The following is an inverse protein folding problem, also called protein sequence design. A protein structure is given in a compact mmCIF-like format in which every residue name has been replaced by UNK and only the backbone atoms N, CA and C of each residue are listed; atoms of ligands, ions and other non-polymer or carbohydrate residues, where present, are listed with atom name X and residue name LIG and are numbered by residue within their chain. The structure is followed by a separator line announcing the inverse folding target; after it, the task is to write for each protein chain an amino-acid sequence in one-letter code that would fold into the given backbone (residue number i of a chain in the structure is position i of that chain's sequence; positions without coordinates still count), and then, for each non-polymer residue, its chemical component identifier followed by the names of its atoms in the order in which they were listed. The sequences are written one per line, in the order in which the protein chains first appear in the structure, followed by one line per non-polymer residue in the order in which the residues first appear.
data_IF_473243491123
#
_entry.id   IF_473243491123
#
_cell.length_a   1.000
_cell.length_b   1.000
_cell.length_c   1.000
_cell.angle_alpha   90.00
_cell.angle_beta   90.00
_cell.angle_gamma   90.00
#
_symmetry.space_group_name_H-M   'P 1'
#
loop_
_entity.id
_entity.type
_entity.pdbx_description
1 polymer ?
#
# COMPACT_ATOMS: atom_id res chain seq x y z
N UNK A 1 12.88 21.62 0.60
CA UNK A 1 11.54 20.84 1.28
C UNK A 1 11.67 20.00 1.16
N UNK A 2 11.89 19.01 2.58
CA UNK A 2 12.19 17.67 2.89
C UNK A 2 10.84 17.36 2.94
N UNK A 3 10.30 16.11 2.42
CA UNK A 3 8.68 15.75 2.25
C UNK A 3 8.79 14.14 2.30
N UNK A 4 9.26 13.24 0.77
CA UNK A 4 8.82 12.60 0.64
C UNK A 4 10.46 11.29 1.05
N UNK A 5 10.02 10.40 1.84
CA UNK A 5 10.62 9.74 2.65
C UNK A 5 9.77 8.48 2.97
N UNK A 6 10.30 7.44 2.10
CA UNK A 6 10.03 5.73 2.52
C UNK A 6 8.56 5.28 3.05
N UNK A 7 8.48 4.35 2.06
CA UNK A 7 7.38 3.61 2.03
C UNK A 7 7.70 2.93 3.53
N UNK A 8 6.55 3.34 4.76
CA UNK A 8 7.00 3.39 6.06
C UNK A 8 6.58 1.28 6.20
N UNK A 9 7.51 1.11 7.52
CA UNK A 9 6.63 0.07 8.03
C UNK A 9 5.33 -0.33 8.33
N UNK A 10 4.89 0.84 8.73
CA UNK A 10 3.26 1.00 8.67
C UNK A 10 2.65 0.44 7.37
N UNK A 11 3.03 1.22 6.26
CA UNK A 11 2.89 0.69 5.01
C UNK A 11 2.78 -0.47 4.87
N UNK A 12 3.86 -1.05 5.35
CA UNK A 12 3.99 -2.48 4.39
C UNK A 12 2.98 -4.14 5.32
N UNK A 13 2.74 -3.10 6.91
CA UNK A 13 1.39 -4.11 7.64
C UNK A 13 0.20 -3.56 7.23
N UNK A 14 0.10 -2.59 6.37
CA UNK A 14 -1.34 -1.91 5.80
C UNK A 14 -1.60 -3.19 4.63
N UNK A 15 -0.39 -3.02 3.65
CA UNK A 15 -0.83 -4.17 2.46
C UNK A 15 -1.03 -5.92 3.13
N UNK A 16 -0.98 -5.98 4.22
CA UNK A 16 -1.33 -7.19 5.02
C UNK A 16 -2.80 -7.13 4.88
N UNK A 17 -3.37 -5.99 5.40
CA UNK A 17 -5.17 -5.89 5.16
C UNK A 17 -5.12 -5.21 4.18
N UNK A 18 -4.75 -4.46 3.43
CA UNK A 18 -4.97 -3.97 2.06
C UNK A 18 -4.50 -4.60 0.64
N UNK A 19 -5.29 -6.29 1.33
CA UNK A 19 -4.71 -7.27 -0.14
C UNK A 19 -4.95 -6.62 -1.39
N UNK A 20 -5.43 -5.40 -1.81
CA UNK A 20 -6.21 -5.29 -3.16
C UNK A 20 -5.94 -3.46 -3.23
N UNK A 21 -5.13 -2.40 -2.37
CA UNK A 21 -4.57 -0.97 -2.64
C UNK A 21 -3.75 -0.49 -2.96
N UNK A 22 -3.00 -1.11 -3.25
CA UNK A 22 -1.74 -0.21 -4.38
C UNK A 22 -1.94 -0.89 -6.01
N UNK A 23 -3.12 -1.54 -6.19
CA UNK A 23 -3.44 -1.71 -7.53
C UNK A 23 -4.36 -0.86 -8.44
N UNK A 24 -4.26 0.52 -8.16
CA UNK A 24 -4.91 1.53 -9.04
C UNK A 24 -4.14 1.41 -10.58
N UNK A 25 -4.23 0.31 -11.18
CA UNK A 25 -4.56 0.66 -12.86
C UNK A 25 -4.32 -0.87 -13.51
N UNK A 26 -3.71 -1.25 -13.19
CA UNK A 26 -3.69 -3.27 -13.78
C UNK A 26 -3.63 -4.18 -13.25
N UNK A 27 -4.61 -4.91 -13.57
CA UNK A 27 -5.17 -6.52 -13.32
C UNK A 27 -5.57 -6.84 -11.92
N UNK A 28 -6.90 -7.10 -12.20
CA UNK A 28 -7.32 -8.38 -11.03
C UNK A 28 -6.33 -9.72 -11.28
N UNK A 29 -5.89 -10.09 -10.22
CA UNK A 29 -4.86 -10.97 -9.81
C UNK A 29 -3.83 -10.99 -9.24
N UNK A 30 -3.08 -11.45 -8.18
CA UNK A 30 -1.91 -11.38 -7.18
C UNK A 30 -1.03 -10.03 -7.62
N UNK A 31 -0.87 -9.74 -6.05
CA UNK A 31 0.75 -9.06 -5.91
C UNK A 31 0.63 -8.12 -4.29
N UNK A 32 -0.48 -7.24 -4.09
CA UNK A 32 -0.19 -7.01 -2.70
C UNK A 32 -0.29 -8.15 -1.34
N UNK A 33 -1.53 -8.33 -1.45
CA UNK A 33 -1.43 -9.34 0.07
C UNK A 33 -0.74 -10.20 -0.48
N UNK A 34 -0.08 -11.38 -1.45
CA UNK A 34 1.08 -12.22 -1.50
C UNK A 34 2.40 -11.70 -1.17
N UNK A 35 2.38 -10.21 -1.15
CA UNK A 35 3.84 -9.89 -0.81
C UNK A 35 4.02 -9.55 0.75
N UNK A 36 2.72 -9.10 1.39
CA UNK A 36 2.51 -8.79 2.87
C UNK A 36 2.50 -10.13 3.61
N UNK A 37 2.04 -11.56 3.09
CA UNK A 37 2.49 -12.21 3.75
C UNK A 37 3.62 -13.08 3.55
N UNK A 38 4.58 -13.29 2.36
CA UNK A 38 5.21 -13.17 1.97
C UNK A 38 6.73 -12.83 2.83
N UNK A 39 6.45 -11.57 3.16
CA UNK A 39 7.66 -10.94 4.34
C UNK A 39 7.26 -11.47 5.88
N UNK A 40 5.90 -11.56 6.11
CA UNK A 40 5.74 -12.17 7.09
C UNK A 40 6.23 -13.79 7.74
N UNK A 41 6.37 -14.74 6.26
CA UNK A 41 6.83 -16.12 6.69
C UNK A 41 8.72 -15.68 6.24
N UNK A 42 9.08 -14.46 5.53
CA UNK A 42 10.70 -14.61 5.87
C UNK A 42 11.33 -13.84 7.47
N UNK A 43 10.28 -13.65 8.38
CA UNK A 43 10.70 -13.21 9.42
C UNK A 43 11.12 -14.24 10.19
N UNK A 44 10.55 -15.45 9.85
CA UNK A 44 10.95 -16.65 10.59
C UNK A 44 10.44 -16.51 12.39
N UNK A 45 9.84 -16.31 12.72
CA UNK A 45 8.88 -15.90 13.60
C UNK A 45 8.76 -17.12 14.76
N UNK A 46 8.51 -17.29 15.93
CA UNK A 46 8.54 -18.44 16.57
C UNK A 46 7.22 -19.11 16.75
N UNK A 47 6.67 -20.03 17.02
CA UNK A 47 5.32 -20.35 17.74
C UNK A 47 4.28 -18.98 18.05
N UNK A 48 5.21 -18.90 19.48
CA UNK A 48 4.68 -17.89 20.40
C UNK A 48 4.80 -16.60 19.72
N UNK A 49 5.26 -15.73 18.96
CA UNK A 49 5.50 -14.89 18.49
C UNK A 49 4.16 -14.80 16.99
N UNK A 50 4.10 -15.93 16.27
CA UNK A 50 3.20 -16.04 15.33
C UNK A 50 1.91 -15.83 16.28
N UNK A 51 1.50 -16.46 17.81
CA UNK A 51 0.63 -16.52 17.59
C UNK A 51 -0.21 -14.72 18.12
N UNK A 52 0.92 -14.17 18.61
CA UNK A 52 0.65 -12.77 19.39
C UNK A 52 0.50 -12.34 18.02
N UNK A 53 1.15 -12.13 17.29
CA UNK A 53 1.25 -11.45 16.04
C UNK A 53 -0.24 -11.58 15.49
N UNK A 54 -0.67 -12.83 15.55
CA UNK A 54 -2.25 -13.20 15.01
C UNK A 54 -2.82 -12.69 15.60
N UNK A 55 -3.14 -12.72 17.34
CA UNK A 55 -3.83 -11.71 17.90
C UNK A 55 -4.30 -10.21 17.82
N UNK A 56 -3.23 -9.98 17.32
CA UNK A 56 -2.54 -8.23 17.05
C UNK A 56 -3.55 -8.10 15.81
N UNK A 57 -3.55 -8.78 14.52
CA UNK A 57 -3.70 -8.70 13.55
C UNK A 57 -5.43 -9.49 13.54
N UNK A 58 -5.86 -9.99 14.61
CA UNK A 58 -7.42 -10.23 14.61
C UNK A 58 -7.79 -9.19 15.19
N UNK A 59 -7.64 -8.25 16.08
CA UNK A 59 -8.32 -7.05 16.55
C UNK A 59 -8.42 -5.73 15.91
N UNK A 60 -7.51 -6.01 14.33
CA UNK A 60 -7.51 -4.82 13.61
C UNK A 60 -8.27 -5.41 12.07
N UNK A 61 -8.68 -6.70 12.57
CA UNK A 61 -9.20 -6.90 11.17
C UNK A 61 -10.46 -6.65 10.24
N UNK A 62 -11.49 -5.94 11.48
CA UNK A 62 -12.61 -5.18 11.18
C UNK A 62 -12.60 -4.33 10.33
N UNK A 63 -11.67 -3.36 11.12
CA UNK A 63 -11.63 -1.86 11.30
C UNK A 63 -10.35 -1.64 9.72
N UNK A 64 -9.57 -2.75 9.20
CA UNK A 64 -9.15 -3.05 8.29
C UNK A 64 -9.96 -3.50 6.93
N UNK A 65 -10.94 -4.32 6.98
CA UNK A 65 -11.53 -5.28 5.92
C UNK A 65 -11.98 -3.77 5.95
N UNK A 66 -13.49 -2.56 6.57
CA UNK A 66 -14.33 -1.83 6.21
C UNK A 66 -13.09 -0.89 5.45
N UNK A 67 -12.12 -0.43 6.12
CA UNK A 67 -10.90 0.88 5.00
C UNK A 67 -10.99 0.43 4.26
N UNK A 68 -9.93 -1.14 3.93
CA UNK A 68 -10.16 -1.38 2.73
C UNK A 68 -11.35 -1.42 1.44
N UNK A 69 -11.97 -1.79 1.81
CA UNK A 69 -13.46 -1.53 1.12
C UNK A 69 -13.92 -0.27 0.79
N UNK A 70 -13.65 0.65 1.81
CA UNK A 70 -14.27 1.97 1.57
C UNK A 70 -13.30 2.68 0.70
N UNK A 71 -11.77 2.62 0.82
CA UNK A 71 -10.18 2.66 -0.12
C UNK A 71 -11.18 2.32 -1.45
N UNK A 72 -11.79 1.63 -1.58
CA UNK A 72 -11.43 0.62 -3.33
C UNK A 72 -12.77 1.17 -3.62
N UNK A 73 -14.15 1.47 -3.23
CA UNK A 73 -15.10 2.74 -3.39
C UNK A 73 -14.88 3.89 -3.74
N UNK A 74 -13.69 4.53 -2.98
CA UNK A 74 -13.62 5.48 -3.11
C UNK A 74 -12.81 6.23 -4.43
N UNK A 75 -11.51 5.09 -4.64
CA UNK A 75 -10.23 5.19 -5.79
C UNK A 75 -11.66 4.74 -7.02
N UNK A 76 -12.83 3.76 -6.95
CA UNK A 76 -13.28 3.61 -8.08
C UNK A 76 -14.13 4.95 -8.20
N UNK A 77 -14.97 5.53 -7.46
CA UNK A 77 -15.46 7.04 -7.62
C UNK A 77 -14.46 7.72 -8.61
N UNK A 78 -13.18 7.71 -7.84
CA UNK A 78 -12.62 8.80 -8.46
C UNK A 78 -11.72 8.61 -10.23
N UNK A 79 -11.77 7.66 -10.31
CA UNK A 79 -12.10 7.12 -11.80
C UNK A 79 -13.57 7.13 -12.78
N UNK A 80 -14.23 6.48 -12.09
CA UNK A 80 -15.59 6.63 -12.95
C UNK A 80 -16.07 8.08 -13.24
N UNK A 81 -15.60 9.17 -12.46
CA UNK A 81 -15.63 10.35 -13.03
C UNK A 81 -14.04 11.14 -13.87
N UNK A 82 -13.08 10.46 -13.95
CA UNK A 82 -12.23 10.79 -14.74
C UNK A 82 -12.30 10.06 -16.34
N UNK A 83 -13.20 8.65 -16.08
CA UNK A 83 -13.64 8.25 -17.54
C UNK A 83 -15.40 8.72 -17.71
N UNK A 84 -15.80 9.58 -17.08
CA UNK A 84 -17.17 9.83 -17.40
C UNK A 84 -17.14 10.78 -18.87
N UNK A 85 -18.31 11.10 -19.65
CA UNK A 85 -18.23 11.71 -21.41
C UNK A 85 -18.28 13.29 -21.30
N UNK A 86 -18.13 14.01 -20.00
CA UNK A 86 -18.03 14.93 -19.47
C UNK A 86 -16.52 15.47 -18.34
N UNK A 87 -15.99 15.97 -18.54
CA UNK A 87 -14.87 16.39 -17.47
C UNK A 87 -15.25 17.68 -16.61
N UNK A 88 -15.61 17.08 -15.00
CA UNK A 88 -15.78 17.37 -14.42
C UNK A 88 -14.45 17.67 -12.74
N UNK A 89 -13.61 18.62 -13.17
CA UNK A 89 -12.72 18.71 -12.36
C UNK A 89 -13.11 19.03 -11.06
N UNK A 90 -14.04 20.17 -10.25
CA UNK A 90 -14.50 19.79 -9.02
C UNK A 90 -14.88 18.46 -8.55
N UNK A 91 -15.62 17.87 -9.23
CA UNK A 91 -16.46 16.75 -8.59
C UNK A 91 -15.29 15.30 -8.59
N UNK A 92 -14.16 15.24 -9.44
CA UNK A 92 -12.86 14.60 -9.22
C UNK A 92 -12.07 14.89 -8.27
N UNK A 93 -12.08 16.52 -7.77
CA UNK A 93 -10.91 16.97 -6.45
C UNK A 93 -11.53 16.45 -5.68
N UNK A 94 -13.07 16.77 -5.57
CA UNK A 94 -13.83 16.47 -4.12
C UNK A 94 -13.77 14.60 -3.56
N UNK A 95 -13.84 13.55 -4.84
CA UNK A 95 -13.38 12.66 -4.78
C UNK A 95 -12.11 11.99 -4.68
N UNK A 96 -11.28 12.50 -4.68
CA UNK A 96 -9.58 12.39 -4.40
C UNK A 96 -9.51 12.80 -3.03
N UNK A 97 -10.76 13.76 -2.53
CA UNK A 97 -10.33 14.10 -1.44
C UNK A 97 -10.78 13.66 -0.28
N UNK A 98 -12.01 12.24 -0.74
CA UNK A 98 -12.53 11.75 -0.07
C UNK A 98 -11.75 10.33 0.05
N UNK A 99 -10.87 9.63 -0.88
CA UNK A 99 -9.70 8.81 -1.16
C UNK A 99 -8.87 9.24 -0.15
N UNK A 100 -8.53 10.20 0.13
CA UNK A 100 -7.03 10.65 0.64
C UNK A 100 -7.42 10.61 1.85
N UNK A 101 -8.53 10.91 2.49
CA UNK A 101 -9.01 10.33 3.61
C UNK A 101 -9.31 9.37 4.56
N UNK A 102 -9.99 8.88 3.55
CA UNK A 102 -9.63 6.82 4.03
C UNK A 102 -8.10 6.63 4.01
N UNK A 103 -7.27 7.04 3.12
CA UNK A 103 -5.67 6.37 3.13
C UNK A 103 -5.24 6.99 4.34
N UNK A 104 -5.53 8.29 5.17
CA UNK A 104 -5.06 8.83 6.27
C UNK A 104 -5.52 7.72 7.22
N UNK A 105 -6.48 7.23 7.76
CA UNK A 105 -6.91 6.45 8.70
C UNK A 105 -6.43 5.14 7.98
N UNK A 106 -6.40 4.60 7.03
CA UNK A 106 -5.20 3.09 7.17
C UNK A 106 -3.78 3.59 7.22
N UNK A 107 -3.49 4.54 6.94
CA UNK A 107 -1.97 4.97 7.77
C UNK A 107 -2.25 5.13 9.09
N UNK A 108 -2.73 5.33 9.57
CA UNK A 108 -2.63 5.86 11.08
C UNK A 108 -3.15 4.32 12.05
N UNK A 109 -3.96 3.51 11.24
CA UNK A 109 -4.35 2.39 11.89
C UNK A 109 -3.04 0.84 11.69
N UNK A 110 -2.59 0.82 10.36
CA UNK A 110 -0.95 0.60 10.23
C UNK A 110 -0.07 0.94 11.43
N UNK A 111 0.07 2.31 11.65
CA UNK A 111 1.28 2.44 12.46
C UNK A 111 0.76 1.93 13.79
N UNK A 112 -0.81 1.79 14.55
CA UNK A 112 -1.06 1.39 15.27
C UNK A 112 -0.64 -0.17 15.54
N UNK A 113 -0.72 -0.57 14.51
CA UNK A 113 -0.89 -2.56 14.16
C UNK A 113 0.90 -2.45 14.75
N UNK A 114 1.77 -1.45 13.86
CA UNK A 114 2.76 -1.88 13.52
C UNK A 114 3.72 -1.57 15.20
N UNK A 115 3.00 -0.64 15.77
CA UNK A 115 3.31 -0.12 17.27
C UNK A 115 3.47 -1.25 17.89
N UNK A 116 1.91 -2.22 18.07
CA UNK A 116 1.90 -3.47 18.69
C UNK A 116 3.13 -4.37 18.56
N UNK A 117 2.94 -4.86 17.28
CA UNK A 117 4.50 -5.96 16.64
C UNK A 117 5.24 -5.63 17.34
N UNK A 118 5.89 -4.61 16.52
CA UNK A 118 6.84 -3.98 17.18
C UNK A 118 8.00 -4.71 18.32
N UNK A 119 7.30 -4.35 19.86
CA UNK A 119 7.80 -5.33 20.74
C UNK A 119 8.05 -6.83 20.83
N UNK A 120 7.30 -7.42 19.91
CA UNK A 120 7.29 -9.00 19.75
C UNK A 120 8.63 -9.36 18.25
N UNK A 121 9.50 -8.46 18.30
CA UNK A 121 10.48 -8.59 17.20
C UNK A 121 11.59 -8.43 17.52
N UNK A 122 12.18 -9.50 17.41
CA UNK A 122 13.92 -9.32 17.92
C UNK A 122 14.64 -7.68 17.02
N UNK A 123 15.86 -7.84 17.36
CA UNK A 123 16.25 -7.04 16.88
C UNK A 123 17.09 -7.34 15.35
N UNK A 124 17.10 -8.59 14.74
CA UNK A 124 17.58 -8.93 13.34
C UNK A 124 16.17 -8.94 12.59
N UNK A 125 14.90 -9.19 12.66
CA UNK A 125 13.57 -8.94 12.88
C UNK A 125 13.11 -7.97 12.10
N UNK A 126 14.22 -6.68 13.05
CA UNK A 126 13.02 -5.34 13.04
C UNK A 126 14.67 -4.55 11.56
N UNK A 127 15.66 -5.11 11.49
CA UNK A 127 16.75 -4.84 10.72
C UNK A 127 15.70 -5.67 9.34
N UNK A 128 15.66 -6.74 9.18
CA UNK A 128 15.24 -7.62 8.22
C UNK A 128 14.36 -6.74 7.36
N UNK A 129 12.99 -6.40 8.44
CA UNK A 129 12.26 -5.49 8.17
C UNK A 129 12.52 -4.16 7.06
N UNK A 130 13.57 -3.46 7.92
CA UNK A 130 13.97 -1.99 7.26
C UNK A 130 15.12 -2.32 5.88
N UNK A 131 15.19 -3.34 6.15
CA UNK A 131 16.51 -4.07 4.48
C UNK A 131 15.15 -4.18 3.46
N UNK A 132 13.86 -5.13 3.77
CA UNK A 132 13.47 -5.68 2.96
C UNK A 132 12.35 -4.19 2.33
N UNK A 133 11.76 -3.03 3.30
CA UNK A 133 11.18 -1.59 3.09
C UNK A 133 12.20 -1.22 2.14
N UNK A 134 13.77 -0.86 2.26
CA UNK A 134 14.98 -0.21 1.28
C UNK A 134 14.56 -0.77 -0.53
N UNK A 135 15.06 -2.19 -0.37
CA UNK A 135 14.87 -3.29 -1.44
C UNK A 135 13.15 -2.95 -2.11
N UNK A 136 12.25 -3.00 -1.57
CA UNK A 136 10.92 -2.63 -2.11
C UNK A 136 10.98 -1.12 -2.91
N UNK A 137 11.19 -0.15 -1.92
CA UNK A 137 11.15 1.38 -2.16
C UNK A 137 12.36 1.20 -3.86
N UNK A 138 13.47 0.91 -3.66
CA UNK A 138 14.46 0.74 -4.88
C UNK A 138 13.51 0.00 -6.01
N UNK A 139 12.77 -1.22 -5.73
CA UNK A 139 12.32 -1.62 -7.03
C UNK A 139 11.05 -0.79 -7.56
N UNK A 140 10.50 -0.63 -6.16
CA UNK A 140 9.33 0.75 -7.35
C UNK A 140 10.07 1.76 -7.95
N UNK A 141 10.81 2.17 -7.96
CA UNK A 141 11.46 3.22 -8.53
C UNK A 141 12.38 2.82 -9.73
N UNK A 142 12.36 1.59 -10.04
CA UNK A 142 12.97 1.34 -11.28
C UNK A 142 11.77 0.89 -12.17
N UNK A 143 10.69 0.19 -11.30
CA UNK A 143 9.58 -0.11 -11.59
C UNK A 143 8.86 1.55 -12.75
N UNK A 144 9.00 2.06 -11.91
CA UNK A 144 8.46 3.46 -12.00
C UNK A 144 9.06 4.15 -13.63
N UNK A 145 10.97 4.37 -13.35
CA UNK A 145 11.48 4.65 -14.20
C UNK A 145 11.30 3.60 -15.53
N UNK A 146 11.29 2.74 -16.07
CA UNK A 146 10.78 1.39 -16.53
C UNK A 146 9.80 2.14 -17.47
N UNK A 147 8.00 2.04 -16.89
CA UNK A 147 6.89 2.31 -17.19
C UNK A 147 7.31 3.93 -18.18
N UNK A 148 7.91 4.72 -16.86
CA UNK A 148 8.42 6.29 -17.54
C UNK A 148 9.15 6.68 -18.95
N UNK A 149 10.00 5.76 -19.22
CA UNK A 149 10.89 5.69 -20.19
C UNK A 149 10.09 4.41 -21.52
N UNK A 150 9.55 4.15 -21.30
CA UNK A 150 8.31 3.44 -22.54
C UNK A 150 7.03 4.07 -22.92
N UNK A 151 6.46 5.21 -21.66
CA UNK A 151 5.67 6.02 -22.60
C UNK A 151 6.09 7.03 -22.95
N UNK A 152 7.84 7.68 -22.63
CA UNK A 152 8.21 8.26 -23.20
C UNK A 152 8.52 8.21 -24.92
N UNK A 153 9.36 7.21 -25.11
CA UNK A 153 9.70 6.52 -26.46
C UNK A 153 8.43 6.39 -27.14
N UNK A 154 7.05 6.03 -26.68
CA UNK A 154 5.82 5.91 -27.24
C UNK A 154 5.33 7.48 -27.60
N UNK A 155 5.59 8.37 -26.81
CA UNK A 155 5.15 9.67 -27.25
C UNK A 155 6.01 10.09 -28.52
N UNK A 156 7.45 9.93 -27.90
CA UNK A 156 8.99 10.67 -29.07
C UNK A 156 8.08 9.86 -30.39
N UNK A 157 7.78 8.94 -30.62
CA UNK A 157 7.41 7.75 -31.96
C UNK A 157 6.41 8.06 -32.45
N UNK A 158 5.50 9.02 -31.86
CA UNK A 158 3.50 9.56 -32.27
C UNK A 158 3.94 11.01 -32.59
N UNK A 159 4.91 11.84 -31.91
CA UNK A 159 4.90 13.06 -32.72
C UNK A 159 5.65 13.80 -33.50
N UNK A 160 4.72 14.47 -34.52
CA UNK A 160 5.37 15.16 -35.64
C UNK A 160 6.33 16.11 -35.25
#
# INVERSE_FOLDING_TARGET
MKGLKAVSIATVLVMVFCGAVAAGHFGREHGGGFMGFKLLKELNFSETQKTQIANVLAKYREEGKNLTDNLAQAEKNVIDLATADEFNEAAIRQAAQNAASVKEELAVMGAKVFAEIKPLLTAEQLTLLKTRKAEMSEKMKSHAASKRSKLETWIESHIE
#
